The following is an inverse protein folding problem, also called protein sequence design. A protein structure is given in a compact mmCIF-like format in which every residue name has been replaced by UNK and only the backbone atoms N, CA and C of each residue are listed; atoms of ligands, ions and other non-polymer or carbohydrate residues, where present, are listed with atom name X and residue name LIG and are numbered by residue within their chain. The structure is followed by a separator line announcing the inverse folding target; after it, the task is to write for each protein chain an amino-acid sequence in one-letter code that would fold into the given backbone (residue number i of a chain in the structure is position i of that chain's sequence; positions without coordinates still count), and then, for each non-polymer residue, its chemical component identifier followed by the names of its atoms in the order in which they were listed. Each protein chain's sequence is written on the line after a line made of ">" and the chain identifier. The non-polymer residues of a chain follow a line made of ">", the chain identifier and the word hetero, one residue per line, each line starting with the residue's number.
data_IF_105407972681
#
_entry.id   IF_105407972681
#
_cell.length_a   1.000
_cell.length_b   1.000
_cell.length_c   1.000
_cell.angle_alpha   90.00
_cell.angle_beta   90.00
_cell.angle_gamma   90.00
#
_symmetry.space_group_name_H-M   'P 1'
#
loop_
_entity.id
_entity.type
_entity.pdbx_description
1 polymer ?
#
# COMPACT_ATOMS: atom_id res chain seq x y z
N UNK A 1 26.57 5.82 -24.00
CA UNK A 1 25.56 4.59 -23.70
C UNK A 1 26.12 3.84 -22.53
N UNK A 2 27.03 3.47 -21.88
CA UNK A 2 27.44 2.15 -20.83
C UNK A 2 27.46 3.29 -19.57
N UNK A 3 27.20 4.51 -19.54
CA UNK A 3 26.57 4.36 -17.89
C UNK A 3 25.19 3.97 -17.16
N UNK A 4 23.96 4.60 -17.98
CA UNK A 4 22.81 4.26 -18.27
C UNK A 4 22.54 2.58 -18.33
N UNK A 5 23.47 2.16 -18.75
CA UNK A 5 23.41 0.35 -18.65
C UNK A 5 23.76 -0.04 -17.51
N UNK A 6 24.85 0.33 -16.78
CA UNK A 6 25.55 0.05 -15.86
C UNK A 6 25.02 0.27 -14.70
N UNK A 7 23.91 1.60 -14.34
CA UNK A 7 23.51 2.01 -13.21
C UNK A 7 21.84 1.18 -13.65
N UNK A 8 21.32 0.47 -14.46
CA UNK A 8 20.53 -0.41 -14.61
C UNK A 8 20.82 -1.80 -14.23
N UNK A 9 21.89 -2.53 -14.40
CA UNK A 9 22.54 -3.42 -14.22
C UNK A 9 23.02 -3.32 -12.96
N UNK A 10 23.03 -2.13 -12.06
CA UNK A 10 23.23 -2.52 -10.61
C UNK A 10 21.92 -2.90 -9.83
N UNK A 11 20.88 -2.43 -10.48
CA UNK A 11 19.48 -2.32 -10.04
C UNK A 11 18.69 -3.67 -9.93
N UNK A 12 19.26 -4.14 -11.17
CA UNK A 12 19.01 -5.86 -11.27
C UNK A 12 19.93 -6.69 -10.34
N UNK A 13 20.87 -6.18 -9.74
CA UNK A 13 21.89 -6.85 -8.72
C UNK A 13 21.96 -6.87 -7.64
N UNK A 14 21.87 -5.87 -7.19
CA UNK A 14 22.09 -5.19 -5.89
C UNK A 14 20.57 -6.01 -4.69
N UNK A 15 19.57 -5.91 -5.17
CA UNK A 15 18.52 -6.33 -4.65
C UNK A 15 18.74 -7.70 -4.18
N UNK A 16 19.61 -8.47 -5.34
CA UNK A 16 20.06 -9.87 -4.95
C UNK A 16 21.09 -10.10 -3.63
N UNK A 17 21.77 -9.11 -3.52
CA UNK A 17 22.67 -8.97 -2.59
C UNK A 17 22.07 -8.58 -1.02
N UNK A 18 20.59 -8.25 -1.29
CA UNK A 18 20.35 -7.41 -0.09
C UNK A 18 20.15 -5.86 0.28
N UNK A 19 20.69 -4.99 -0.94
CA UNK A 19 21.05 -4.00 -0.59
C UNK A 19 19.47 -3.50 -1.51
N UNK A 20 18.55 -3.29 -0.29
CA UNK A 20 17.41 -2.99 -0.99
C UNK A 20 17.29 -1.30 -1.11
N UNK A 21 18.46 -0.59 -1.09
CA UNK A 21 18.59 1.12 -0.75
C UNK A 21 18.29 1.85 -2.11
N UNK A 22 18.40 0.78 -3.47
CA UNK A 22 17.94 1.47 -4.89
C UNK A 22 17.29 0.65 -5.84
N UNK A 23 16.14 0.03 -4.83
CA UNK A 23 14.88 -0.54 -5.46
C UNK A 23 14.25 1.16 -5.83
N UNK A 24 13.33 1.32 -7.42
CA UNK A 24 12.53 2.12 -7.18
C UNK A 24 11.67 2.48 -5.77
N UNK A 25 11.65 3.26 -5.91
CA UNK A 25 10.43 3.63 -4.52
C UNK A 25 9.21 4.17 -5.21
N UNK A 26 8.01 3.65 -4.97
CA UNK A 26 6.34 4.04 -5.98
C UNK A 26 6.46 5.31 -6.21
N UNK A 27 5.79 5.32 -7.25
CA UNK A 27 5.62 6.83 -8.13
C UNK A 27 4.46 7.09 -7.11
N UNK A 28 3.57 6.08 -6.64
CA UNK A 28 2.70 7.06 -5.26
C UNK A 28 3.21 7.46 -4.33
N UNK A 29 5.03 7.04 -4.04
CA UNK A 29 5.40 7.93 -2.79
C UNK A 29 6.01 9.10 -3.07
N UNK A 30 6.50 8.75 -4.82
CA UNK A 30 7.23 10.33 -4.86
C UNK A 30 7.32 11.43 -5.99
N UNK A 31 5.55 10.95 -6.68
CA UNK A 31 5.23 12.39 -6.98
C UNK A 31 3.90 12.86 -6.35
N UNK A 32 4.23 12.87 -5.05
CA UNK A 32 3.05 13.61 -4.81
C UNK A 32 2.66 14.94 -4.67
N UNK A 33 3.53 15.81 -5.78
CA UNK A 33 3.07 16.71 -6.33
C UNK A 33 1.69 16.62 -7.48
N UNK A 34 1.91 16.15 -8.21
CA UNK A 34 0.60 15.18 -8.98
C UNK A 34 -0.40 14.49 -8.07
N UNK A 35 -2.29 14.46 -8.70
CA UNK A 35 -3.39 14.10 -8.35
C UNK A 35 -2.58 12.52 -8.39
N UNK A 36 -2.98 11.93 -6.90
CA UNK A 36 -3.08 10.26 -6.72
C UNK A 36 -3.62 9.27 -8.10
N UNK A 37 -4.99 9.79 -8.93
CA UNK A 37 -5.31 8.95 -10.02
C UNK A 37 -4.15 9.24 -11.19
N UNK A 38 -3.91 10.27 -11.18
CA UNK A 38 -3.14 10.70 -12.03
C UNK A 38 -1.49 9.66 -12.84
N UNK A 39 -0.56 9.85 -11.15
CA UNK A 39 0.64 9.15 -11.11
C UNK A 39 0.07 7.72 -10.83
N UNK A 40 -0.88 7.03 -10.42
CA UNK A 40 -1.56 6.04 -10.58
C UNK A 40 -2.14 5.04 -11.51
N UNK A 41 -2.55 6.03 -12.56
CA UNK A 41 -3.21 5.63 -13.53
C UNK A 41 -3.40 4.25 -13.82
N UNK A 42 -1.93 3.46 -14.45
CA UNK A 42 -1.21 2.39 -14.77
C UNK A 42 -1.93 1.04 -13.76
N UNK A 43 -2.09 1.24 -12.34
CA UNK A 43 -2.21 0.25 -11.30
C UNK A 43 -3.44 -0.08 -10.90
N UNK A 44 -3.42 -1.21 -11.07
CA UNK A 44 -4.55 -1.52 -9.80
C UNK A 44 -4.98 -1.38 -8.67
N UNK A 45 -6.19 -0.40 -8.66
CA UNK A 45 -6.72 0.14 -7.27
C UNK A 45 -7.23 -0.88 -5.86
N UNK A 46 -7.31 -0.80 -5.45
CA UNK A 46 -7.78 -1.63 -4.11
C UNK A 46 -8.83 -0.80 -3.34
N UNK A 47 -9.57 -1.43 -2.59
CA UNK A 47 -10.37 -0.42 -1.57
C UNK A 47 -11.07 -0.87 -0.23
N UNK A 48 -10.73 -0.47 0.40
CA UNK A 48 -11.46 -0.94 1.92
C UNK A 48 -13.12 0.08 1.75
N UNK A 49 -13.99 -1.03 1.91
CA UNK A 49 -15.22 -0.33 2.66
C UNK A 49 -15.93 -0.67 3.40
N UNK A 50 -15.07 0.13 5.06
CA UNK A 50 -15.82 -0.83 6.21
C UNK A 50 -17.32 -0.15 6.86
N UNK A 51 -17.34 -1.18 7.55
CA UNK A 51 -19.22 -1.01 8.56
C UNK A 51 -19.20 0.54 8.95
N UNK A 52 -17.91 1.03 9.72
CA UNK A 52 -17.81 1.82 10.55
C UNK A 52 -17.88 3.21 9.64
N UNK A 53 -17.76 3.10 7.80
CA UNK A 53 -17.65 4.31 7.52
C UNK A 53 -16.22 4.72 6.95
N UNK A 54 -15.19 3.84 7.07
CA UNK A 54 -13.79 3.85 7.04
C UNK A 54 -13.92 3.91 5.69
N UNK A 55 -13.02 4.70 4.46
CA UNK A 55 -12.78 4.23 3.26
C UNK A 55 -11.17 4.69 3.17
N UNK A 56 -10.81 3.53 2.88
CA UNK A 56 -9.16 3.63 2.30
C UNK A 56 -9.29 3.06 1.14
N UNK A 57 -7.68 3.70 0.06
CA UNK A 57 -7.62 3.40 -1.21
C UNK A 57 -6.04 2.68 -1.33
N UNK A 58 -5.90 2.05 -2.32
CA UNK A 58 -4.19 1.38 -2.39
C UNK A 58 -3.94 1.11 -3.43
N UNK A 59 -2.82 1.54 -3.83
CA UNK A 59 -1.91 0.39 -5.21
C UNK A 59 -0.91 -0.37 -4.78
N UNK A 60 -0.47 -1.89 -5.61
CA UNK A 60 0.44 -2.31 -5.39
C UNK A 60 1.24 -1.90 -6.39
N UNK A 61 2.49 -1.27 -6.28
CA UNK A 61 3.60 -0.43 -7.04
C UNK A 61 4.91 -1.25 -6.30
N UNK A 62 5.91 -1.81 -6.77
CA UNK A 62 7.28 -2.05 -7.28
C UNK A 62 7.51 -2.90 -6.43
N UNK A 63 6.27 -4.21 -5.98
CA UNK A 63 6.42 -4.86 -4.58
C UNK A 63 5.84 -4.29 -3.38
N UNK A 64 5.30 -2.93 -3.24
CA UNK A 64 5.19 -2.52 -1.73
C UNK A 64 3.40 -2.14 -1.92
N UNK A 65 2.81 -2.60 -0.94
CA UNK A 65 1.36 -1.77 -0.67
C UNK A 65 1.16 -0.14 -0.36
N UNK A 66 0.96 -0.07 -1.28
CA UNK A 66 0.88 1.64 -1.10
C UNK A 66 -0.40 2.09 -0.78
N UNK A 67 -1.17 2.87 0.88
CA UNK A 67 -2.38 3.23 1.01
C UNK A 67 -2.13 4.98 0.05
N UNK A 68 -2.94 5.35 -0.12
CA UNK A 68 -2.61 6.71 -1.25
C UNK A 68 -3.32 7.38 0.14
N UNK A 69 -2.87 9.26 0.28
CA UNK A 69 -3.47 9.98 0.92
C UNK A 69 -4.55 10.30 0.51
N UNK A 70 -5.48 10.51 1.33
CA UNK A 70 -6.82 10.77 1.76
C UNK A 70 -7.64 9.75 2.30
N UNK A 71 -7.30 8.48 2.15
CA UNK A 71 -7.76 7.39 2.76
C UNK A 71 -7.82 7.66 4.70
N UNK A 72 -8.40 6.71 4.74
CA UNK A 72 -9.12 6.91 6.17
C UNK A 72 -8.93 5.95 7.28
N UNK A 73 -8.17 5.87 8.39
CA UNK A 73 -8.07 5.04 9.45
C UNK A 73 -9.04 4.94 10.56
N UNK A 74 -9.16 3.87 11.26
CA UNK A 74 -10.60 3.93 12.82
C UNK A 74 -8.45 3.93 13.76
N UNK A 75 -9.34 4.77 15.06
CA UNK A 75 -8.44 4.79 16.43
C UNK A 75 -9.78 4.38 17.11
N UNK A 76 -8.68 3.72 18.51
CA UNK A 76 -9.41 3.39 19.78
C UNK A 76 -10.47 2.58 20.04
N UNK A 77 -9.83 1.30 18.54
CA UNK A 77 -10.75 -0.29 18.77
C UNK A 77 -10.49 -0.93 19.99
N UNK A 78 -9.35 -0.41 21.13
CA UNK A 78 -9.10 -1.19 21.62
C UNK A 78 -7.76 -2.39 21.48
N UNK A 79 -7.95 -3.07 19.98
CA UNK A 79 -7.32 -4.06 19.45
C UNK A 79 -5.81 -3.46 19.12
N UNK A 80 -4.69 -2.08 19.14
CA UNK A 80 -3.62 -1.75 18.97
C UNK A 80 -2.78 -1.97 19.40
N UNK A 81 -2.75 -2.81 20.76
CA UNK A 81 -1.85 -3.15 21.23
C UNK A 81 -0.73 -4.40 21.43
N UNK A 82 -0.64 -5.15 20.11
CA UNK A 82 0.38 -6.04 19.85
C UNK A 82 0.87 -6.44 18.38
N UNK A 83 0.82 -5.87 17.69
CA UNK A 83 1.80 -6.15 16.44
C UNK A 83 2.22 -4.85 15.80
N UNK A 84 1.21 -3.70 15.41
CA UNK A 84 1.55 -2.61 14.31
C UNK A 84 1.07 -1.07 15.21
N UNK A 85 1.53 -1.23 16.54
CA UNK A 85 1.21 0.20 17.33
C UNK A 85 2.21 0.74 17.01
N UNK A 86 3.86 0.40 17.10
CA UNK A 86 4.63 1.06 16.87
C UNK A 86 4.97 1.48 15.01
N UNK A 87 4.47 1.29 14.30
CA UNK A 87 4.75 1.52 12.91
C UNK A 87 3.69 2.75 12.63
N UNK A 88 2.18 2.19 13.58
CA UNK A 88 1.47 3.26 13.43
C UNK A 88 1.63 4.99 14.20
N UNK A 89 2.42 5.04 15.48
CA UNK A 89 3.03 6.19 16.41
C UNK A 89 4.46 6.51 15.72
N UNK A 90 5.17 5.75 14.12
CA UNK A 90 6.05 6.15 13.29
C UNK A 90 5.18 6.98 12.42
N UNK A 91 3.93 6.79 11.85
CA UNK A 91 3.21 7.15 10.68
C UNK A 91 2.91 8.87 11.55
N UNK A 92 2.46 8.84 12.80
CA UNK A 92 2.07 9.94 13.10
C UNK A 92 3.55 11.09 13.27
N UNK A 93 4.12 10.43 13.67
CA UNK A 93 5.25 11.42 14.06
C UNK A 93 5.95 11.58 12.58
N UNK A 94 5.67 11.05 12.14
CA UNK A 94 6.17 11.40 10.64
C UNK A 94 4.82 12.22 9.73
N UNK A 95 3.89 12.72 10.47
CA UNK A 95 2.91 13.24 9.61
C UNK A 95 1.91 12.47 8.94
N UNK A 96 2.67 11.28 8.78
CA UNK A 96 1.64 10.64 7.25
C UNK A 96 0.69 9.86 7.85
N UNK A 97 0.10 10.42 8.95
CA UNK A 97 -1.39 9.79 9.71
C UNK A 97 -1.55 11.11 10.41
N UNK A 98 -2.78 11.43 10.39
CA UNK A 98 -2.56 12.85 10.74
C UNK A 98 -4.51 12.76 11.64
N UNK A 99 -5.61 13.56 12.51
CA UNK A 99 -6.41 13.27 13.10
C UNK A 99 -7.00 13.92 11.94
N UNK A 100 -8.03 13.24 12.28
CA UNK A 100 -9.52 13.14 11.28
C UNK A 100 -11.00 13.54 11.49
N UNK A 101 -11.08 12.80 12.63
CA UNK A 101 -12.22 12.35 13.62
C UNK A 101 -11.98 12.37 14.77
N UNK A 102 -13.25 12.04 15.65
CA UNK A 102 -12.86 11.86 16.80
C UNK A 102 -12.72 10.19 16.96
N UNK A 103 -13.03 9.37 16.10
CA UNK A 103 -12.96 7.69 15.54
C UNK A 103 -11.90 7.97 14.80
N UNK A 104 -11.31 8.68 14.26
CA UNK A 104 -10.63 8.53 12.68
C UNK A 104 -9.76 9.31 12.63
N UNK A 105 -8.57 9.06 11.85
CA UNK A 105 -7.39 9.93 11.45
C UNK A 105 -7.62 9.61 9.81
N UNK A 106 -6.73 9.97 9.17
CA UNK A 106 -6.67 10.16 7.60
C UNK A 106 -4.58 10.28 6.98
N UNK A 107 -5.23 9.76 5.81
CA UNK A 107 -3.18 9.52 5.28
C UNK A 107 -3.71 10.75 5.09
N UNK A 108 -2.24 12.07 5.36
CA UNK A 108 -2.18 12.80 4.79
C UNK A 108 -0.93 13.24 3.79
N UNK A 109 -0.40 11.56 3.71
CA UNK A 109 0.51 11.39 2.22
C UNK A 109 0.56 10.11 2.00
N UNK A 110 0.66 9.64 0.94
CA UNK A 110 0.76 7.84 1.01
C UNK A 110 1.60 7.40 1.30
N UNK A 111 1.84 5.97 2.14
CA UNK A 111 2.27 5.08 2.63
C UNK A 111 2.79 3.82 2.01
N UNK A 112 3.81 3.54 2.00
CA UNK A 112 4.41 2.15 1.69
C UNK A 112 4.33 1.38 2.40
N UNK A 113 3.30 -0.04 2.84
CA UNK A 113 3.16 -1.12 3.86
C UNK A 113 3.89 -2.12 3.11
N UNK A 114 4.69 -2.64 3.79
CA UNK A 114 5.53 -4.45 3.84
C UNK A 114 4.61 -5.41 3.15
N UNK A 115 2.84 -5.33 3.25
CA UNK A 115 1.78 -6.13 3.12
C UNK A 115 0.45 -5.72 3.12
N UNK A 116 -0.33 -5.93 2.27
CA UNK A 116 -1.92 -5.66 2.35
C UNK A 116 -2.43 -5.88 3.71
N UNK A 117 -1.79 -6.90 4.67
CA UNK A 117 -2.20 -7.13 6.00
C UNK A 117 -1.65 -5.52 6.80
N UNK A 118 -0.61 -5.65 7.05
CA UNK A 118 0.12 -4.29 7.27
C UNK A 118 -0.80 -3.64 7.48
N UNK A 119 -1.06 -3.04 6.11
CA UNK A 119 -1.99 -2.08 5.96
C UNK A 119 -3.28 -1.65 5.94
N UNK A 120 -4.17 -2.93 5.77
CA UNK A 120 -5.44 -3.31 6.56
C UNK A 120 -5.84 -3.02 7.83
N UNK A 121 -4.43 -3.86 8.82
CA UNK A 121 -4.39 -3.50 10.01
C UNK A 121 -4.08 -2.59 10.65
N UNK A 122 -3.80 -1.36 9.71
CA UNK A 122 -3.23 0.21 10.33
C UNK A 122 -5.02 0.78 9.80
N UNK A 123 -5.46 0.56 9.00
CA UNK A 123 -6.42 1.23 8.47
C UNK A 123 -7.66 0.60 9.21
N UNK A 124 -8.00 -0.33 9.83
CA UNK A 124 -9.50 -1.05 10.41
C UNK A 124 -9.01 -1.07 12.15
N UNK A 125 -7.76 -0.47 12.28
CA UNK A 125 -6.71 -0.77 13.78
C UNK A 125 -7.16 -2.01 14.45
N UNK A 126 -6.91 -2.95 13.89
CA UNK A 126 -7.34 -4.53 14.39
C UNK A 126 -6.41 -5.45 13.48
N UNK A 127 -5.88 -6.49 13.71
CA UNK A 127 -5.66 -7.48 13.43
C UNK A 127 -6.27 -8.27 11.81
N UNK A 128 -5.81 -8.01 10.57
CA UNK A 128 -7.04 -8.25 9.70
C UNK A 128 -6.00 -9.01 8.55
N UNK A 129 -6.65 -9.90 7.62
CA UNK A 129 -6.21 -10.29 6.81
C UNK A 129 -6.45 -9.67 5.47
N UNK A 130 -5.23 -9.26 4.94
CA UNK A 130 -5.47 -7.57 4.15
C UNK A 130 -5.63 -8.45 2.66
N UNK A 131 -5.47 -9.74 2.16
CA UNK A 131 -5.45 -10.41 1.33
C UNK A 131 -7.21 -10.08 0.89
N UNK A 132 -8.32 -10.52 1.94
CA UNK A 132 -9.36 -10.83 1.95
C UNK A 132 -10.54 -9.13 2.37
N UNK A 133 -9.53 -8.51 2.62
CA UNK A 133 -10.19 -7.05 3.34
C UNK A 133 -10.17 -6.22 1.97
N UNK A 134 -9.01 -6.24 1.23
CA UNK A 134 -8.60 -5.16 -0.14
C UNK A 134 -9.52 -5.71 -1.28
N UNK A 135 -10.00 -4.64 -1.65
CA UNK A 135 -10.90 -5.41 -2.99
C UNK A 135 -10.67 -4.92 -3.85
N UNK A 136 -10.89 -5.07 -5.15
CA UNK A 136 -10.32 -4.05 -6.57
C UNK A 136 -11.44 -3.23 -6.60
N UNK A 137 -10.82 -2.06 -6.82
CA UNK A 137 -12.04 -1.02 -6.98
C UNK A 137 -12.86 -1.42 -8.15
N UNK A 138 -13.88 -1.41 -8.31
CA UNK A 138 -14.99 -1.57 -9.47
C UNK A 138 -15.14 -2.90 -9.54
N UNK A 139 -14.62 -3.89 -8.67
CA UNK A 139 -14.71 -5.33 -8.99
C UNK A 139 -15.54 -6.21 -7.50
N UNK A 140 -15.91 -7.26 -7.78
CA UNK A 140 -16.26 -8.32 -6.49
C UNK A 140 -14.92 -8.78 -5.92
N UNK A 141 -13.85 -8.92 -6.92
CA UNK A 141 -12.67 -9.45 -6.42
C UNK A 141 -11.95 -9.06 -5.25
N UNK A 142 -12.25 -9.48 -4.65
CA UNK A 142 -10.76 -9.46 -3.27
C UNK A 142 -9.42 -9.47 -3.83
N UNK A 143 -7.97 -8.88 -3.33
CA UNK A 143 -6.83 -9.06 -3.73
C UNK A 143 -6.22 -10.52 -3.61
N UNK A 144 -6.52 -11.08 -3.01
CA UNK A 144 -5.83 -13.17 -2.97
C UNK A 144 -6.62 -12.95 -4.54
N UNK A 145 -8.05 -13.31 -4.37
CA UNK A 145 -8.86 -13.81 -5.98
C UNK A 145 -8.16 -13.37 -7.32
N UNK A 146 -7.68 -11.54 -6.79
CA UNK A 146 -7.20 -11.07 -7.94
C UNK A 146 -5.89 -11.52 -8.27
N UNK A 147 -4.80 -12.04 -7.33
CA UNK A 147 -3.55 -12.33 -7.17
C UNK A 147 -4.02 -13.63 -8.03
N UNK A 148 -4.60 -14.89 -7.91
CA UNK A 148 -4.87 -15.90 -8.25
C UNK A 148 -4.82 -15.51 -10.00
N UNK A 149 -6.02 -14.87 -10.25
CA UNK A 149 -6.24 -14.79 -11.52
C UNK A 149 -4.93 -14.09 -12.51
N UNK A 150 -4.48 -13.27 -11.82
CA UNK A 150 -2.89 -12.86 -12.37
C UNK A 150 -1.76 -14.00 -12.70
N UNK A 151 -1.76 -14.75 -11.56
CA UNK A 151 -0.86 -15.86 -12.01
C UNK A 151 -1.63 -16.35 -12.76
N UNK A 152 -2.66 -17.62 -12.43
CA UNK A 152 -3.50 -18.61 -13.73
C UNK A 152 -3.89 -17.64 -14.99
N UNK A 153 -3.31 -16.60 -15.64
CA UNK A 153 -3.38 -16.21 -16.51
C UNK A 153 -1.93 -16.02 -17.43
N UNK A 154 -1.15 -16.03 -16.55
CA UNK A 154 0.12 -16.47 -17.47
C UNK A 154 0.82 -17.47 -17.75
N UNK A 155 0.39 -18.42 -17.33
CA UNK A 155 0.40 -20.23 -17.81
C UNK A 155 -0.22 -20.64 -19.29
N UNK A 156 -0.51 -19.49 -19.86
CA UNK A 156 -0.87 -20.05 -21.26
C UNK A 156 0.03 -19.14 -22.29
N UNK A 157 1.31 -19.02 -22.41
CA UNK A 157 1.95 -18.88 -23.67
C UNK A 157 3.18 -20.04 -23.76
N UNK A 158 3.74 -21.14 -24.22
CA UNK A 158 4.49 -21.25 -24.98
C UNK A 158 3.75 -22.76 -25.83
#
# INVERSE_FOLDING_TARGET
>A
ANMEQFLANLRIILPVIGLDMLKPQPRAVTQVAKPADDRTAEEVHFEIRHKSGVQATAVEEDGEFVVLEGSEALIGTGYVQQSYGGLKDKMIAESALVPHAEDRMRFAKPWPFSSPSAAAAVVLDRNSNGRLEWKVRGSKLNYHEWQQAQAGGSEVTE
#
